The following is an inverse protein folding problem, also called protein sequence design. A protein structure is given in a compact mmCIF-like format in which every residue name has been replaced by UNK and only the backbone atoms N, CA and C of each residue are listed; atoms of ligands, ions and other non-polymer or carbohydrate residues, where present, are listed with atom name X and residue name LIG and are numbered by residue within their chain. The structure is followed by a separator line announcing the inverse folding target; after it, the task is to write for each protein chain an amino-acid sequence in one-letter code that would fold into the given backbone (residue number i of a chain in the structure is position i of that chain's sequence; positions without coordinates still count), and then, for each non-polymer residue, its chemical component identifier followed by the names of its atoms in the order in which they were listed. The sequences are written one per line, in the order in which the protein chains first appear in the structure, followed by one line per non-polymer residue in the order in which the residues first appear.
data_IF_796667842665
#
_entry.id   IF_796667842665
#
_cell.length_a   1.000
_cell.length_b   1.000
_cell.length_c   1.000
_cell.angle_alpha   90.00
_cell.angle_beta   90.00
_cell.angle_gamma   90.00
#
_symmetry.space_group_name_H-M   'P 1'
#
loop_
_entity.id
_entity.type
_entity.pdbx_description
1 polymer ?
#
# COMPACT_ATOMS: atom_id res chain seq x y z
N UNK A 1 -10.52 1.90 19.87
CA UNK A 1 -8.86 1.86 18.88
C UNK A 1 -8.01 2.29 19.47
N UNK A 2 -6.52 1.60 19.94
CA UNK A 2 -6.09 2.30 20.16
C UNK A 2 -5.73 3.91 19.22
N UNK A 3 -5.49 5.45 20.03
CA UNK A 3 -5.30 5.79 18.42
C UNK A 3 -3.77 5.88 18.40
N UNK A 4 -3.65 5.27 16.90
CA UNK A 4 -2.04 5.28 16.11
C UNK A 4 -1.98 6.76 15.78
N UNK A 5 -0.58 6.97 15.65
CA UNK A 5 -0.24 8.04 15.68
C UNK A 5 0.42 7.92 13.99
N UNK A 6 0.54 9.42 12.99
CA UNK A 6 0.43 9.18 11.76
C UNK A 6 1.55 10.58 11.20
N UNK A 7 2.90 10.85 12.39
CA UNK A 7 3.75 11.76 12.27
C UNK A 7 4.75 11.47 10.97
N UNK A 8 4.71 10.26 10.59
CA UNK A 8 5.51 9.97 9.34
C UNK A 8 4.76 8.60 9.18
N UNK A 9 4.69 8.89 7.57
CA UNK A 9 4.40 8.06 6.43
C UNK A 9 5.45 7.15 5.96
N UNK A 10 5.96 6.43 5.84
CA UNK A 10 7.01 6.05 4.85
C UNK A 10 6.78 4.94 3.23
N UNK A 11 6.68 5.47 2.13
CA UNK A 11 6.07 5.16 1.14
C UNK A 11 7.26 4.10 0.41
N UNK A 12 6.93 3.02 -0.44
CA UNK A 12 8.09 2.17 -0.77
C UNK A 12 7.56 1.78 -1.94
N UNK A 13 8.34 1.15 -2.85
CA UNK A 13 7.48 0.73 -4.42
C UNK A 13 7.26 -1.14 -4.20
N UNK A 14 6.28 -0.76 -4.59
CA UNK A 14 5.51 -2.23 -4.53
C UNK A 14 5.86 -3.22 -5.35
N UNK A 15 6.57 -2.88 -6.14
CA UNK A 15 8.06 -4.15 -7.41
C UNK A 15 9.24 -4.44 -6.21
N UNK A 16 9.40 -3.70 -5.06
CA UNK A 16 10.53 -3.80 -4.66
C UNK A 16 10.24 -4.65 -3.45
N UNK A 17 10.31 -5.85 -3.53
CA UNK A 17 10.32 -6.44 -2.38
C UNK A 17 11.08 -6.42 -1.09
N UNK A 18 12.77 -6.56 -1.47
CA UNK A 18 13.25 -6.13 0.10
C UNK A 18 13.57 -4.97 0.24
N UNK A 19 13.14 -3.67 -0.26
CA UNK A 19 12.23 -2.31 0.30
C UNK A 19 11.40 -2.77 1.11
N UNK A 20 10.45 -3.60 0.43
CA UNK A 20 9.01 -3.84 1.52
C UNK A 20 9.71 -4.21 2.96
N UNK A 21 10.27 -5.33 3.10
CA UNK A 21 10.76 -6.02 3.74
C UNK A 21 11.01 -5.21 5.08
N UNK A 22 12.39 -4.34 4.62
CA UNK A 22 12.89 -3.32 5.63
C UNK A 22 11.73 -2.29 6.38
N UNK A 23 10.47 -2.39 5.41
CA UNK A 23 9.88 -1.02 6.23
C UNK A 23 8.81 -1.32 7.74
N UNK A 24 8.74 -2.59 7.66
CA UNK A 24 8.33 -3.25 8.91
C UNK A 24 9.30 -3.16 10.05
N UNK A 25 10.49 -3.60 9.91
CA UNK A 25 11.27 -2.81 10.95
C UNK A 25 11.96 -1.44 11.01
N UNK A 26 11.49 -0.54 10.45
CA UNK A 26 11.45 0.81 10.79
C UNK A 26 11.03 1.62 11.47
N UNK A 27 11.48 2.97 12.39
CA UNK A 27 10.53 3.76 12.90
C UNK A 27 9.47 4.95 12.57
N UNK A 28 8.92 4.47 11.33
CA UNK A 28 8.33 5.06 10.83
C UNK A 28 6.84 4.20 11.71
N UNK A 29 5.54 5.63 11.62
CA UNK A 29 4.27 5.46 12.11
C UNK A 29 3.64 4.76 11.26
N UNK A 30 3.94 4.92 10.06
CA UNK A 30 3.02 4.52 9.45
C UNK A 30 3.96 3.97 8.15
N UNK A 31 3.18 2.84 7.53
CA UNK A 31 4.20 2.21 6.02
C UNK A 31 3.13 2.57 4.90
N UNK A 32 3.26 3.30 3.23
CA UNK A 32 2.65 3.08 2.60
C UNK A 32 3.58 2.48 1.08
N UNK A 33 2.83 0.92 0.83
CA UNK A 33 3.08 0.33 -0.09
C UNK A 33 2.50 1.10 -1.59
N UNK A 34 3.57 1.54 -2.55
CA UNK A 34 3.09 2.03 -3.65
C UNK A 34 3.04 1.18 -4.75
N UNK A 35 1.64 1.43 -5.43
CA UNK A 35 1.30 0.49 -6.75
C UNK A 35 0.96 1.63 -7.84
N UNK A 36 1.15 3.45 -6.88
CA UNK A 36 1.00 4.07 -8.29
C UNK A 36 2.36 4.74 -9.23
N UNK A 37 2.87 6.04 -8.81
CA UNK A 37 4.44 6.22 -9.58
C UNK A 37 5.66 5.66 -9.45
N UNK A 38 5.81 5.23 -8.43
CA UNK A 38 6.93 4.47 -7.79
C UNK A 38 7.28 3.12 -8.70
N UNK A 39 5.93 2.59 -9.44
CA UNK A 39 6.28 1.61 -9.83
C UNK A 39 5.56 1.74 -11.50
N UNK A 40 6.84 0.82 -12.46
CA UNK A 40 7.06 0.58 -13.72
C UNK A 40 5.35 0.45 -13.94
N UNK A 41 5.01 0.37 -15.19
CA UNK A 41 3.65 -0.27 -16.02
C UNK A 41 3.60 -1.98 -16.03
N UNK A 42 4.80 -2.56 -16.08
CA UNK A 42 4.61 -3.89 -16.29
C UNK A 42 4.94 -4.26 -15.17
N UNK A 43 5.38 -3.75 -14.02
CA UNK A 43 5.86 -4.23 -12.56
C UNK A 43 3.90 -3.99 -11.93
N UNK A 44 2.89 -3.23 -12.49
CA UNK A 44 1.83 -3.15 -11.61
C UNK A 44 1.51 -4.37 -11.12
N UNK A 45 0.88 -5.20 -12.37
CA UNK A 45 0.23 -6.10 -11.71
C UNK A 45 1.23 -7.61 -10.58
N UNK A 46 2.34 -7.66 -11.17
CA UNK A 46 3.11 -8.41 -9.76
C UNK A 46 3.26 -7.36 -8.49
N UNK A 47 2.92 -6.30 -8.31
CA UNK A 47 3.49 -5.50 -7.76
C UNK A 47 2.26 -5.60 -6.41
N UNK A 48 1.17 -5.86 -7.12
CA UNK A 48 -0.20 -6.27 -6.11
C UNK A 48 -0.17 -7.01 -5.69
N UNK A 49 0.11 -8.34 -5.78
CA UNK A 49 0.65 -9.40 -5.34
C UNK A 49 2.08 -9.33 -3.75
N UNK A 50 2.96 -8.28 -4.52
CA UNK A 50 3.85 -7.77 -2.99
C UNK A 50 2.87 -7.63 -1.98
N UNK A 51 1.95 -6.38 -2.26
CA UNK A 51 1.42 -5.62 -1.46
C UNK A 51 0.31 -6.80 -0.21
N UNK A 52 -0.48 -7.75 -0.74
CA UNK A 52 -0.83 -8.80 -0.19
C UNK A 52 -0.04 -9.90 0.24
N UNK A 53 1.14 -9.94 -0.10
CA UNK A 53 1.77 -10.60 0.56
C UNK A 53 2.47 -10.35 1.50
N UNK A 54 2.90 -8.36 1.68
CA UNK A 54 3.04 -8.11 2.60
C UNK A 54 2.35 -7.80 4.07
N UNK A 55 0.98 -7.50 3.46
CA UNK A 55 0.21 -7.28 4.70
C UNK A 55 -0.04 -8.48 5.46
N UNK A 56 0.13 -9.72 4.48
CA UNK A 56 0.03 -11.08 5.46
C UNK A 56 0.78 -11.68 6.04
N UNK A 57 2.43 -11.50 5.42
CA UNK A 57 3.39 -12.42 6.21
C UNK A 57 4.38 -11.57 6.84
N UNK A 58 4.20 -10.09 6.58
CA UNK A 58 5.11 -9.21 7.70
C UNK A 58 4.68 -9.20 8.20
N UNK A 59 5.23 -8.79 9.89
CA UNK A 59 4.80 -8.01 11.21
C UNK A 59 5.07 -6.26 11.19
N UNK A 60 4.18 -5.43 11.11
CA UNK A 60 4.19 -4.23 11.22
C UNK A 60 4.08 -3.82 12.71
N UNK A 61 3.93 -4.50 13.18
CA UNK A 61 3.32 -3.99 14.87
C UNK A 61 2.21 -3.62 14.95
N UNK A 62 2.17 -2.02 15.54
CA UNK A 62 1.69 -0.85 15.72
C UNK A 62 1.18 0.28 14.44
N UNK A 63 2.05 0.34 13.48
CA UNK A 63 2.16 0.78 12.53
C UNK A 63 1.19 0.48 11.43
N UNK A 64 0.52 1.86 11.23
CA UNK A 64 -0.79 1.87 10.16
C UNK A 64 0.08 1.29 8.68
N UNK A 65 -0.80 0.57 8.65
CA UNK A 65 -0.66 -0.36 7.34
C UNK A 65 -1.63 0.46 5.92
N UNK A 66 -0.80 0.85 5.00
CA UNK A 66 -1.33 1.69 3.41
C UNK A 66 -1.26 1.08 2.55
N UNK A 67 -1.71 1.50 1.54
CA UNK A 67 -1.35 0.68 0.29
C UNK A 67 -1.67 2.06 -0.51
N UNK A 68 -0.87 2.62 -1.71
CA UNK A 68 -0.98 3.62 -2.29
C UNK A 68 -1.86 3.11 -3.92
N UNK A 69 -2.94 3.09 -4.39
CA UNK A 69 -3.82 1.90 -5.03
C UNK A 69 -3.09 3.42 -6.38
N UNK A 70 -3.40 2.75 -7.89
CA UNK A 70 -2.90 3.63 -9.09
C UNK A 70 -4.47 4.45 -9.12
N UNK A 71 -4.06 5.65 -9.97
CA UNK A 71 -5.22 6.66 -10.59
C UNK A 71 -6.80 6.30 -10.64
N UNK A 72 -7.58 6.48 -10.63
CA UNK A 72 -9.31 6.23 -11.25
C UNK A 72 -9.34 6.30 -12.52
N UNK A 73 -8.63 7.40 -13.25
CA UNK A 73 -8.20 7.11 -14.23
C UNK A 73 -7.71 6.51 -15.54
N UNK A 74 -6.69 5.40 -14.43
CA UNK A 74 -6.22 3.73 -15.30
C UNK A 74 -6.80 2.83 -14.96
N UNK A 75 -6.46 1.68 -15.68
CA UNK A 75 -7.32 0.74 -16.13
C UNK A 75 -6.96 -0.41 -14.92
N UNK A 76 -5.62 0.04 -14.23
CA UNK A 76 -4.69 -0.45 -12.86
C UNK A 76 -5.89 -0.38 -11.87
N UNK A 77 -6.60 0.72 -11.63
CA UNK A 77 -7.50 1.06 -10.31
C UNK A 77 -8.41 0.19 -9.83
N UNK A 78 -9.22 -0.37 -10.47
CA UNK A 78 -9.94 -1.58 -10.17
C UNK A 78 -9.76 -2.12 -9.43
N UNK A 79 -8.67 -3.30 -10.65
CA UNK A 79 -7.89 -4.53 -9.92
C UNK A 79 -7.03 -4.52 -8.75
N UNK A 80 -6.22 -3.15 -8.59
CA UNK A 80 -6.02 -2.94 -7.38
C UNK A 80 -6.20 -3.05 -6.15
N UNK A 81 -7.80 -2.16 -6.26
CA UNK A 81 -8.71 -2.36 -5.06
C UNK A 81 -9.11 -3.72 -4.58
N UNK A 82 -9.92 -4.44 -5.76
CA UNK A 82 -10.31 -5.24 -5.55
C UNK A 82 -9.35 -6.56 -5.02
N UNK A 83 -8.25 -6.60 -5.76
CA UNK A 83 -7.61 -7.98 -5.27
C UNK A 83 -6.49 -8.07 -4.39
N UNK A 84 -6.43 -6.60 -3.97
CA UNK A 84 -5.57 -6.65 -2.58
C UNK A 84 -6.56 -6.15 -1.31
N UNK A 85 -7.84 -6.04 -1.25
CA UNK A 85 -8.59 -5.54 -0.42
C UNK A 85 -9.93 -7.22 -0.43
N UNK A 86 -10.07 -8.19 -0.91
CA UNK A 86 -10.38 -9.01 -1.70
C UNK A 86 -9.79 -10.21 -0.85
N UNK A 87 -8.14 -9.65 -0.36
CA UNK A 87 -7.04 -11.43 -0.54
C UNK A 87 -6.58 -10.59 1.26
N UNK A 88 -6.68 -9.26 1.59
CA UNK A 88 -5.60 -8.73 2.91
C UNK A 88 -6.50 -7.70 3.26
N UNK A 89 -7.69 -7.57 3.39
CA UNK A 89 -8.88 -6.10 3.51
C UNK A 89 -8.30 -6.13 5.66
N UNK A 90 -8.27 -7.05 5.79
CA UNK A 90 -8.82 -7.25 7.45
C UNK A 90 -7.40 -6.77 8.47
N UNK A 91 -6.31 -6.98 7.09
CA UNK A 91 -4.84 -6.17 7.25
C UNK A 91 -4.32 -4.81 6.74
N UNK A 92 -5.87 -4.08 6.19
CA UNK A 92 -5.17 -2.55 5.52
C UNK A 92 -5.97 -1.70 6.39
N UNK A 93 -5.14 -0.67 6.88
CA UNK A 93 -5.62 0.41 7.59
C UNK A 93 -6.37 1.45 6.81
N UNK A 94 -5.29 1.43 5.96
CA UNK A 94 -6.25 2.98 5.20
C UNK A 94 -5.47 2.67 3.66
N UNK A 95 -6.32 3.16 2.49
CA UNK A 95 -6.13 3.44 0.94
C UNK A 95 -6.25 4.49 0.82
N UNK A 96 -4.79 4.87 0.08
CA UNK A 96 -4.14 6.07 -0.15
C UNK A 96 -5.00 5.90 -2.02
N UNK A 97 -5.61 6.91 -2.35
CA UNK A 97 -6.14 7.61 -3.65
C UNK A 97 -5.71 8.61 -4.35
N UNK A 98 -4.74 8.79 -5.06
CA UNK A 98 -4.03 9.55 -5.73
C UNK A 98 -4.61 10.12 -6.82
N UNK A 99 -4.30 11.52 -6.90
CA UNK A 99 -4.68 12.90 -8.36
C UNK A 99 -6.20 12.99 -8.42
N UNK A 100 -7.22 12.50 -6.69
CA UNK A 100 -8.32 13.65 -6.31
C UNK A 100 -7.72 14.88 -7.09
N UNK A 101 -9.12 15.23 -7.76
CA UNK A 101 -9.58 16.57 -8.11
C UNK A 101 -10.46 16.89 -7.84
N UNK A 102 -11.92 16.59 -7.84
CA UNK A 102 -12.86 16.33 -7.48
C UNK A 102 -13.70 15.49 -5.85
N UNK A 103 -14.88 15.69 -5.43
CA UNK A 103 -15.31 15.11 -4.90
C UNK A 103 -16.50 13.43 -4.85
N UNK A 104 -16.61 13.49 -6.61
CA UNK A 104 -17.13 12.56 -7.01
C UNK A 104 -16.46 11.48 -7.21
#
# INVERSE_FOLDING_TARGET
MAERLERSVLLVPGSNWNMIQKTAGSSADAVCIDLEDAVTVDEKEASRGNVVRAFKELDFGNKLRLFRMNGLDTHFAYRDLVEVVEAAGDFIDLIVIPKVNRPE
#
